data_IF_933241640897
#
_entry.id   IF_933241640897
#
_cell.length_a   1.000
_cell.length_b   1.000
_cell.length_c   1.000
_cell.angle_alpha   90.00
_cell.angle_beta   90.00
_cell.angle_gamma   90.00
#
_symmetry.space_group_name_H-M   'P 1'
#
loop_
_entity.id
_entity.type
_entity.pdbx_description
1 polymer ?
#
# COMPACT_ATOMS: atom_id res chain seq x y z
N UNK A 1 29.74 -36.92 -1.99
CA UNK A 1 28.40 -36.70 -2.29
C UNK A 1 28.01 -35.85 -3.67
N UNK A 2 27.21 -36.49 -4.22
CA UNK A 2 26.41 -35.33 -5.58
C UNK A 2 25.43 -34.72 -5.03
N UNK A 3 26.07 -33.38 -4.87
CA UNK A 3 24.99 -32.38 -4.47
C UNK A 3 23.49 -32.91 -5.79
N UNK A 4 22.01 -32.92 -5.43
CA UNK A 4 21.23 -33.04 -6.16
C UNK A 4 21.16 -31.66 -7.05
N UNK A 5 21.27 -32.05 -8.41
CA UNK A 5 21.85 -30.31 -9.45
C UNK A 5 20.19 -30.22 -10.14
N UNK A 6 19.17 -30.78 -9.84
CA UNK A 6 17.73 -30.67 -10.37
C UNK A 6 17.13 -30.03 -9.05
N UNK A 7 17.08 -30.08 -7.54
CA UNK A 7 16.17 -29.50 -6.95
C UNK A 7 16.78 -28.75 -6.38
N UNK A 8 17.87 -27.85 -6.85
CA UNK A 8 18.73 -27.09 -6.51
C UNK A 8 18.58 -26.35 -7.16
N UNK A 9 18.01 -26.08 -8.76
CA UNK A 9 17.37 -25.81 -9.72
C UNK A 9 15.84 -25.42 -9.86
N UNK A 10 15.22 -26.29 -9.15
CA UNK A 10 14.05 -25.97 -8.91
C UNK A 10 13.55 -24.36 -7.57
N UNK A 11 14.22 -25.03 -6.13
CA UNK A 11 14.12 -23.92 -5.22
C UNK A 11 15.01 -22.59 -5.71
N UNK A 12 15.92 -22.54 -6.50
CA UNK A 12 16.36 -21.68 -7.06
C UNK A 12 15.27 -20.45 -7.53
N UNK A 13 14.45 -21.28 -8.61
CA UNK A 13 13.59 -20.82 -9.42
C UNK A 13 12.56 -20.03 -8.20
N UNK A 14 11.91 -20.82 -7.54
CA UNK A 14 11.12 -20.61 -6.37
C UNK A 14 11.04 -19.05 -5.76
N UNK A 15 12.62 -19.33 -5.44
CA UNK A 15 13.53 -18.04 -4.39
C UNK A 15 13.19 -16.91 -5.25
N UNK A 16 13.25 -16.95 -6.59
CA UNK A 16 13.66 -16.30 -7.60
C UNK A 16 12.25 -15.17 -8.10
N UNK A 17 11.40 -16.18 -8.05
CA UNK A 17 9.65 -15.64 -8.00
C UNK A 17 9.48 -15.10 -6.51
N UNK A 18 9.79 -15.28 -5.71
CA UNK A 18 8.89 -15.40 -4.69
C UNK A 18 9.97 -13.80 -4.12
N UNK A 19 11.00 -13.58 -4.27
CA UNK A 19 11.97 -12.31 -4.35
C UNK A 19 11.17 -11.39 -5.42
N UNK A 20 10.81 -11.87 -6.88
CA UNK A 20 10.36 -10.79 -7.25
C UNK A 20 9.29 -10.35 -7.31
N UNK A 21 7.87 -11.31 -6.30
CA UNK A 21 7.04 -10.74 -6.05
C UNK A 21 7.16 -9.75 -4.85
N UNK A 22 8.02 -9.90 -4.18
CA UNK A 22 7.86 -9.03 -3.19
C UNK A 22 9.06 -7.95 -3.21
N UNK A 23 9.30 -7.64 -4.15
CA UNK A 23 10.18 -6.49 -4.96
C UNK A 23 8.90 -5.75 -4.89
N UNK A 24 8.23 -6.52 -6.13
CA UNK A 24 6.96 -5.27 -6.48
C UNK A 24 6.43 -4.99 -5.54
N UNK A 25 5.54 -5.87 -4.22
CA UNK A 25 5.00 -5.00 -4.02
C UNK A 25 5.57 -4.62 -2.31
N UNK A 26 6.53 -4.72 -1.96
CA UNK A 26 7.32 -3.76 -1.18
C UNK A 26 7.14 -2.22 -1.70
N UNK A 27 7.80 -1.71 -3.48
CA UNK A 27 7.84 -1.10 -3.81
C UNK A 27 5.93 -0.47 -4.10
N UNK A 28 5.10 -0.96 -4.42
CA UNK A 28 3.77 -0.67 -4.24
C UNK A 28 3.23 -0.32 -2.98
N UNK A 29 3.99 -0.90 -2.03
CA UNK A 29 2.96 -0.82 -0.13
C UNK A 29 3.78 0.96 0.29
N UNK A 30 5.63 0.66 -0.11
CA UNK A 30 5.93 2.00 0.29
C UNK A 30 5.56 2.90 -0.54
N UNK A 31 5.63 3.23 -1.83
CA UNK A 31 4.71 4.27 -2.22
C UNK A 31 3.66 4.77 -1.93
N UNK A 32 2.51 3.44 -1.34
CA UNK A 32 1.19 3.56 -1.14
C UNK A 32 1.13 4.50 0.35
N UNK A 33 2.32 3.56 1.02
CA UNK A 33 2.23 4.61 2.66
C UNK A 33 3.19 5.81 2.25
N UNK A 34 3.86 6.27 1.43
CA UNK A 34 4.53 7.37 1.27
C UNK A 34 3.31 8.93 1.17
N UNK A 35 2.46 8.16 0.47
CA UNK A 35 1.41 9.25 0.06
C UNK A 35 0.17 9.49 1.15
N UNK A 36 0.01 8.16 1.13
CA UNK A 36 -1.08 8.53 2.33
C UNK A 36 -0.64 9.00 3.80
N UNK A 37 0.43 8.80 4.32
CA UNK A 37 1.09 9.37 5.32
C UNK A 37 1.88 10.75 5.38
N UNK A 38 1.49 10.98 3.91
CA UNK A 38 3.39 12.53 3.76
C UNK A 38 1.94 13.25 3.59
N UNK A 39 1.65 13.77 4.72
CA UNK A 39 0.73 15.35 5.38
C UNK A 39 1.06 16.67 3.88
N UNK A 40 2.95 16.37 3.86
CA UNK A 40 3.34 17.46 3.00
C UNK A 40 2.12 17.69 1.62
N UNK A 41 2.04 16.44 1.21
CA UNK A 41 1.11 16.36 0.06
C UNK A 41 0.17 17.00 -0.10
N UNK A 42 -0.92 16.52 0.96
CA UNK A 42 -2.30 17.12 1.22
C UNK A 42 -1.95 18.21 1.03
N UNK A 43 -1.14 18.89 2.17
CA UNK A 43 -0.60 20.07 2.52
C UNK A 43 -1.17 21.10 1.32
N UNK A 44 0.22 20.55 0.32
CA UNK A 44 -0.05 21.64 -1.23
C UNK A 44 -1.17 20.99 -2.15
N UNK A 45 -2.06 20.20 -1.82
CA UNK A 45 -3.06 19.73 -2.84
C UNK A 45 -4.12 20.96 -2.00
N UNK A 46 -4.63 21.26 -0.68
CA UNK A 46 -5.03 21.88 -0.17
C UNK A 46 -5.41 22.78 -0.98
N UNK A 47 -4.16 23.57 -1.06
CA UNK A 47 -4.06 25.22 -2.24
C UNK A 47 -4.26 25.08 -3.83
N UNK A 48 -3.51 23.84 -3.77
CA UNK A 48 -3.52 24.19 -5.16
C UNK A 48 -4.73 23.49 -6.10
N UNK A 49 -5.79 23.07 -5.20
CA UNK A 49 -7.17 22.76 -5.62
C UNK A 49 -8.23 23.48 -4.72
N UNK A 50 -7.62 24.37 -4.35
CA UNK A 50 -8.92 25.73 -3.65
C UNK A 50 -9.89 24.53 -2.30
N UNK A 51 -9.36 23.63 -2.09
CA UNK A 51 -10.09 22.76 -1.54
C UNK A 51 -11.24 23.30 -0.17
N UNK A 52 -10.45 24.55 0.54
CA UNK A 52 -11.34 25.52 1.80
C UNK A 52 -12.51 26.04 0.71
N UNK A 53 -12.48 26.24 -0.06
CA UNK A 53 -13.48 27.00 -0.63
C UNK A 53 -14.83 26.13 -1.54
N UNK A 54 -13.97 24.53 -1.65
CA UNK A 54 -14.99 23.58 -2.34
C UNK A 54 -16.00 22.70 -0.87
N UNK A 55 -15.35 22.79 0.03
CA UNK A 55 -15.47 22.30 1.03
C UNK A 55 -16.57 23.01 1.98
N UNK A 56 -16.28 24.59 1.93
CA UNK A 56 -17.35 25.49 2.71
C UNK A 56 -16.49 24.94 4.17
N UNK A 57 -15.20 25.08 4.26
CA UNK A 57 -14.41 25.21 5.19
C UNK A 57 -12.86 25.86 5.66
N UNK A 58 -12.61 26.29 7.06
CA UNK A 58 -11.56 27.33 7.13
C UNK A 58 -10.15 26.06 6.83
N UNK A 59 -9.52 26.74 5.87
CA UNK A 59 -7.82 26.14 5.42
C UNK A 59 -7.44 25.18 6.94
N UNK A 60 -7.74 25.57 8.10
CA UNK A 60 -7.12 25.53 9.29
C UNK A 60 -8.10 24.30 9.79
N UNK A 61 -9.15 24.09 9.50
CA UNK A 61 -10.34 23.00 10.33
C UNK A 61 -9.58 21.91 9.15
N UNK A 62 -9.99 22.25 7.49
CA UNK A 62 -9.39 21.16 6.16
C UNK A 62 -8.15 20.32 7.28
N UNK A 63 -7.18 21.21 7.68
CA UNK A 63 -5.72 20.79 8.13
C UNK A 63 -5.87 19.78 9.18
N UNK A 64 -7.00 20.34 10.26
CA UNK A 64 -7.03 19.77 11.50
C UNK A 64 -7.85 18.54 11.55
N UNK A 65 -8.46 17.96 10.64
CA UNK A 65 -9.32 17.36 9.99
C UNK A 65 -8.68 15.95 9.87
N UNK A 66 -8.24 16.45 8.79
CA UNK A 66 -6.81 15.34 8.18
C UNK A 66 -5.82 14.88 8.76
N UNK A 67 -5.27 15.53 10.05
CA UNK A 67 -4.51 15.39 10.78
C UNK A 67 -4.63 14.48 11.69
N UNK A 68 -5.79 14.64 12.32
CA UNK A 68 -6.78 13.32 13.34
C UNK A 68 -7.06 12.80 12.36
N UNK A 69 -7.37 12.11 10.76
CA UNK A 69 -7.20 11.23 10.17
C UNK A 69 -6.41 10.37 10.04
N UNK A 70 -5.13 11.06 9.43
CA UNK A 70 -3.94 10.25 9.62
C UNK A 70 -3.29 9.86 10.80
N UNK A 71 -3.63 10.62 11.71
CA UNK A 71 -2.73 9.79 12.89
C UNK A 71 -3.65 8.34 13.58
N UNK A 72 -5.34 8.74 13.59
CA UNK A 72 -6.20 7.47 13.16
C UNK A 72 -5.89 6.16 12.69
N UNK A 73 -5.44 6.76 11.27
CA UNK A 73 -4.99 5.38 10.21
C UNK A 73 -3.23 4.64 10.44
N UNK A 74 -3.21 5.47 11.52
CA UNK A 74 -1.66 4.97 12.46
C UNK A 74 -1.69 3.47 12.52
N UNK A 75 -0.18 2.75 12.47
CA UNK A 75 -0.86 1.49 12.83
C UNK A 75 -0.44 1.22 14.64
N UNK A 76 0.00 2.65 15.09
CA UNK A 76 0.24 2.91 16.26
C UNK A 76 -0.89 3.59 17.03
N UNK A 77 -2.19 3.77 16.53
CA UNK A 77 -3.18 4.60 17.23
C UNK A 77 -4.65 3.25 17.36
N UNK A 78 -4.65 3.45 18.72
CA UNK A 78 -5.90 2.43 19.00
C UNK A 78 -7.45 3.09 18.99
N UNK A 79 -7.25 4.40 19.49
CA UNK A 79 -8.39 5.40 20.06
C UNK A 79 -9.40 4.95 18.71
N UNK A 80 -10.86 5.62 19.07
CA UNK A 80 -11.67 5.72 18.00
C UNK A 80 -11.43 7.31 17.14
N UNK A 81 -11.44 6.89 15.68
CA UNK A 81 -11.83 8.45 14.69
C UNK A 81 -12.69 9.02 15.24
N UNK A 82 -12.34 10.30 15.85
CA UNK A 82 -12.85 11.51 16.22
C UNK A 82 -12.86 12.39 15.47
N UNK A 83 -13.69 12.84 14.12
CA UNK A 83 -13.20 14.44 13.34
C UNK A 83 -13.27 15.75 14.51
N UNK A 84 -12.66 16.13 14.47
CA UNK A 84 -12.98 17.55 15.33
C UNK A 84 -14.36 18.96 14.60
N UNK A 85 -14.29 18.75 13.37
CA UNK A 85 -15.48 19.74 12.82
C UNK A 85 -16.36 18.85 12.13
N UNK A 86 -16.35 17.46 11.64
CA UNK A 86 -17.11 16.94 10.68
C UNK A 86 -17.74 16.00 11.51
N UNK A 87 -19.06 16.04 10.89
CA UNK A 87 -19.66 14.81 11.73
C UNK A 87 -19.64 13.22 10.72
N UNK A 88 -19.56 12.32 11.56
CA UNK A 88 -19.41 10.81 11.33
C UNK A 88 -20.72 9.65 11.47
N UNK A 89 -21.10 9.83 10.44
CA UNK A 89 -22.24 8.52 10.24
C UNK A 89 -21.68 6.95 10.96
N UNK A 90 -22.47 6.22 11.09
CA UNK A 90 -22.22 4.83 11.43
C UNK A 90 -21.65 4.21 10.36
N UNK A 91 -22.41 3.97 9.57
CA UNK A 91 -21.27 3.63 8.28
C UNK A 91 -19.93 4.69 7.27
N UNK A 92 -19.74 5.49 7.48
CA UNK A 92 -18.53 6.18 7.73
C UNK A 92 -17.45 5.57 8.52
N UNK A 93 -18.20 5.82 9.46
CA UNK A 93 -16.91 5.35 10.94
C UNK A 93 -16.95 3.65 10.70
N UNK A 94 -17.66 3.04 9.80
CA UNK A 94 -17.40 1.52 10.19
C UNK A 94 -16.43 1.20 8.57
N UNK A 95 -16.65 2.02 7.35
CA UNK A 95 -15.82 2.09 6.53
C UNK A 95 -13.83 2.66 6.87
N UNK A 96 -14.11 3.91 7.85
CA UNK A 96 -12.43 4.21 8.21
C UNK A 96 -12.20 3.03 9.06
N UNK A 97 -12.94 2.10 9.92
CA UNK A 97 -12.22 1.32 10.27
C UNK A 97 -11.69 0.01 9.38
N UNK A 98 -12.50 -0.64 8.66
CA UNK A 98 -11.87 -1.34 7.12
C UNK A 98 -10.58 -0.27 6.62
N UNK A 99 -10.71 0.66 6.20
CA UNK A 99 -9.57 1.42 5.57
C UNK A 99 -7.94 1.18 6.62
N UNK A 100 -8.23 1.47 8.03
CA UNK A 100 -6.80 1.48 8.87
C UNK A 100 -6.75 -0.14 8.93
N UNK A 101 -7.75 -0.78 8.83
CA UNK A 101 -7.17 -2.32 9.30
C UNK A 101 -6.35 -2.81 7.46
N UNK A 102 -6.91 -2.39 6.63
CA UNK A 102 -6.35 -2.39 5.20
C UNK A 102 -4.80 -1.97 5.38
N UNK A 103 -4.95 -0.67 5.62
CA UNK A 103 -3.46 -0.14 5.65
C UNK A 103 -2.45 -0.39 6.65
N UNK A 104 -2.48 -1.06 7.92
CA UNK A 104 -2.09 -1.70 8.79
C UNK A 104 -1.54 -2.45 8.35
N UNK A 105 -2.54 -3.78 7.54
CA UNK A 105 -2.05 -5.37 7.01
C UNK A 105 -0.97 -4.69 6.02
N UNK A 106 -0.95 -4.22 4.82
CA UNK A 106 -0.34 -3.93 4.07
C UNK A 106 0.72 -3.31 4.15
N UNK A 107 1.07 -2.15 5.74
CA UNK A 107 2.51 -2.37 6.50
C UNK A 107 2.81 -3.30 7.00
N UNK A 108 2.28 -4.05 7.39
CA UNK A 108 3.41 -5.83 8.44
C UNK A 108 3.57 -6.58 7.34
N UNK A 109 2.90 -6.48 6.24
CA UNK A 109 3.36 -7.35 4.97
C UNK A 109 4.34 -7.06 3.73
N UNK A 110 4.50 -4.88 4.21
CA UNK A 110 5.22 -4.89 3.34
C UNK A 110 6.83 -4.74 3.98
N UNK A 111 6.95 -4.51 5.75
CA UNK A 111 8.10 -4.81 6.38
C UNK A 111 8.92 -6.43 6.04
N UNK A 112 7.66 -7.24 6.22
CA UNK A 112 7.94 -8.84 5.42
C UNK A 112 8.94 -8.87 4.07
N UNK A 113 7.77 -8.65 3.58
CA UNK A 113 8.38 -8.44 1.86
C UNK A 113 9.83 -7.73 1.19
N UNK A 114 9.92 -6.75 2.09
CA UNK A 114 11.10 -6.24 2.38
C UNK A 114 12.21 -6.85 2.83
N UNK A 115 12.11 -7.62 3.79
CA UNK A 115 13.11 -8.57 4.61
C UNK A 115 13.11 -9.51 3.77
N UNK A 116 12.92 -10.09 3.01
CA UNK A 116 12.75 -11.12 1.91
C UNK A 116 13.44 -10.65 0.51
N UNK A 117 12.84 -9.70 0.24
CA UNK A 117 13.51 -8.95 -1.02
C UNK A 117 15.47 -8.98 -1.35
N UNK A 118 15.50 -8.30 0.40
CA UNK A 118 16.98 -7.70 0.72
C UNK A 118 17.43 -9.64 1.15
N UNK A 119 17.02 -10.45 2.00
CA UNK A 119 18.02 -11.49 1.52
C UNK A 119 17.46 -12.98 1.16
N UNK A 120 16.63 -12.31 0.08
CA UNK A 120 16.73 -13.51 -1.27
C UNK A 120 17.25 -12.59 -2.35
N UNK A 121 17.36 -11.79 -2.84
CA UNK A 121 18.14 -10.81 -3.63
C UNK A 121 19.56 -10.98 -3.45
N UNK A 122 20.04 -10.73 -1.94
CA UNK A 122 21.46 -10.73 -1.77
C UNK A 122 21.78 -12.86 -1.47
N UNK A 123 20.92 -13.75 -1.66
CA UNK A 123 21.53 -14.79 -2.09
C UNK A 123 21.30 -15.55 -3.51
N UNK A 124 19.91 -14.86 -4.18
CA UNK A 124 20.20 -14.63 -5.94
C UNK A 124 21.61 -14.05 -6.25
N UNK A 125 21.86 -12.85 -5.99
CA UNK A 125 23.08 -11.93 -6.20
C UNK A 125 24.65 -13.15 -6.27
N UNK A 126 24.54 -13.54 -4.44
CA UNK A 126 25.79 -14.68 -4.56
C UNK A 126 26.12 -15.57 -5.55
N UNK A 127 24.70 -16.20 -5.88
CA UNK A 127 23.96 -17.30 -7.05
C UNK A 127 24.94 -16.46 -8.39
N UNK A 128 25.02 -15.03 -8.52
CA UNK A 128 24.87 -14.37 -10.06
C UNK A 128 23.13 -14.60 -10.90
N UNK A 129 22.21 -15.17 -9.69
CA UNK A 129 20.66 -15.16 -10.81
C UNK A 129 20.45 -14.02 -10.73
N UNK A 130 20.46 -12.89 -12.04
CA UNK A 130 20.06 -11.43 -11.67
C UNK A 130 18.55 -11.44 -12.33
N UNK A 131 18.24 -12.80 -12.83
CA UNK A 131 16.38 -12.67 -13.08
C UNK A 131 15.23 -12.10 -12.02
N UNK A 132 15.80 -11.69 -10.98
CA UNK A 132 14.98 -11.67 -9.98
C UNK A 132 14.58 -10.32 -10.10
N UNK A 133 15.58 -9.62 -10.84
CA UNK A 133 15.40 -7.92 -10.61
C UNK A 133 14.52 -7.81 -11.88
N UNK A 134 14.87 -8.16 -12.92
CA UNK A 134 13.85 -8.15 -13.98
C UNK A 134 12.08 -8.54 -14.06
N UNK A 135 12.30 -9.64 -13.68
CA UNK A 135 10.92 -10.01 -13.33
C UNK A 135 9.91 -8.96 -12.11
N UNK A 136 10.88 -8.43 -10.84
CA UNK A 136 10.46 -7.95 -9.68
C UNK A 136 9.93 -6.21 -11.10
N UNK A 137 11.10 -5.64 -11.48
CA UNK A 137 10.83 -4.42 -12.41
C UNK A 137 9.05 -4.44 -13.02
N UNK A 138 9.32 -5.84 -14.29
CA UNK A 138 8.23 -5.88 -14.79
C UNK A 138 6.81 -6.36 -13.71
N UNK A 139 6.39 -6.81 -12.94
CA UNK A 139 5.88 -6.88 -12.04
C UNK A 139 5.52 -5.76 -11.17
N UNK A 140 6.55 -4.50 -11.19
CA UNK A 140 6.28 -3.41 -10.06
C UNK A 140 5.79 -2.80 -11.09
N UNK A 141 5.59 -2.72 -12.18
CA UNK A 141 4.67 -1.67 -13.49
C UNK A 141 3.30 -2.57 -13.69
N UNK A 142 3.43 -3.81 -14.16
CA UNK A 142 1.78 -4.82 -13.93
C UNK A 142 0.77 -4.82 -12.79
N UNK A 143 1.42 -4.40 -11.36
CA UNK A 143 0.60 -4.41 -10.39
C UNK A 143 -0.11 -3.50 -10.03
N UNK A 144 0.08 -2.28 -10.59
CA UNK A 144 -0.93 -1.21 -9.91
C UNK A 144 -1.77 -1.22 -11.48
N UNK A 145 -0.94 -1.43 -12.53
CA UNK A 145 -2.00 -1.43 -13.63
C UNK A 145 -3.25 -2.39 -13.26
N UNK A 146 -2.72 -3.54 -13.41
CA UNK A 146 -3.54 -4.38 -12.92
C UNK A 146 -4.82 -3.93 -11.71
N UNK A 147 -5.08 -3.66 -10.80
CA UNK A 147 -5.42 -3.06 -9.81
C UNK A 147 -6.44 -1.37 -10.05
N UNK A 148 -6.01 -1.22 -11.09
CA UNK A 148 -6.40 0.38 -11.59
C UNK A 148 -7.08 0.28 -12.46
N UNK A 149 -7.47 -0.66 -13.29
CA UNK A 149 -7.78 -0.82 -14.77
C UNK A 149 -9.30 -1.10 -14.02
N UNK A 150 -9.74 -2.66 -13.05
CA UNK A 150 -11.40 -2.49 -13.15
C UNK A 150 -11.59 -1.23 -12.48
N UNK A 151 -11.15 -0.50 -11.59
CA UNK A 151 -11.61 0.57 -10.80
C UNK A 151 -11.81 2.41 -11.96
N UNK A 152 -10.78 2.37 -13.05
CA UNK A 152 -10.96 2.97 -13.99
C UNK A 152 -12.27 2.92 -15.23
N UNK A 153 -12.69 1.62 -15.32
CA UNK A 153 -13.18 0.85 -16.10
C UNK A 153 -14.97 1.29 -15.17
N UNK A 154 -15.10 0.75 -14.41
CA UNK A 154 -16.30 1.05 -13.25
C UNK A 154 -15.96 1.41 -11.76
N UNK A 155 -15.82 2.30 -11.47
CA UNK A 155 -15.75 2.57 -9.62
C UNK A 155 -16.68 2.12 -8.90
N UNK A 156 -17.84 2.25 -9.37
CA UNK A 156 -19.10 1.96 -8.02
C UNK A 156 -19.36 0.10 -8.16
N UNK A 157 -18.96 -0.18 -9.44
CA UNK A 157 -18.99 -1.61 -9.20
C UNK A 157 -17.85 -2.45 -8.60
N UNK A 158 -16.63 -1.66 -8.85
CA UNK A 158 -15.01 -1.96 -7.89
C UNK A 158 -15.33 -1.58 -6.83
N UNK A 159 -16.03 -0.58 -6.08
CA UNK A 159 -15.92 -0.34 -4.86
C UNK A 159 -17.28 -1.14 -3.96
N UNK A 160 -18.22 -1.42 -4.86
CA UNK A 160 -19.42 -2.71 -4.06
C UNK A 160 -18.74 -3.86 -3.93
N UNK A 161 -17.79 -4.57 -4.53
CA UNK A 161 -17.19 -5.55 -4.78
C UNK A 161 -16.33 -5.65 -3.95
N UNK A 162 -15.41 -4.78 -3.83
CA UNK A 162 -14.04 -4.47 -2.78
C UNK A 162 -14.87 -4.42 -0.87
N UNK A 163 -15.64 -3.95 -0.82
CA UNK A 163 -16.72 -4.33 0.31
C UNK A 163 -17.41 -5.25 0.34
N UNK A 164 -17.97 -5.99 -0.39
CA UNK A 164 -18.17 -7.03 -0.02
C UNK A 164 -16.94 -8.35 0.02
N UNK A 165 -15.92 -7.92 -0.59
CA UNK A 165 -15.09 -9.26 -0.22
C UNK A 165 -14.18 -8.92 1.24
N UNK A 166 -14.47 -7.31 1.73
CA UNK A 166 -14.02 -7.24 3.31
C UNK A 166 -14.69 -7.77 4.36
#
# INVERSE_FOLDING_TARGET
>A
MKKNKSGTKILDRLITIVVSYSIAFSIFALATTAVVYGKWLYYFEIDFLNIPDLADMTKDDVKRNYDVLITYLSPFYDGALQLPTLDMSTNGRIHFVDVKNILVKIQYVMYATIMIAIIGGIYLLKKKNEKFLLHGSILTIIFPIALMLPIAINFEKSFVLFHKLL
#
